data_IF_600748396940
#
_entry.id   IF_600748396940
#
_cell.length_a   1.000
_cell.length_b   1.000
_cell.length_c   1.000
_cell.angle_alpha   90.00
_cell.angle_beta   90.00
_cell.angle_gamma   90.00
#
_symmetry.space_group_name_H-M   'P 1'
#
loop_
_entity.id
_entity.type
_entity.pdbx_description
1 polymer ?
#
# COMPACT_ATOMS: atom_id res chain seq x y z
N UNK A 1 5.17 -23.08 -7.32
CA UNK A 1 5.63 -23.46 -5.98
C UNK A 1 6.73 -23.75 -5.92
N UNK A 2 7.86 -23.32 -5.66
CA UNK A 2 9.36 -23.32 -5.38
C UNK A 2 9.37 -24.01 -4.26
N UNK A 3 9.46 -25.20 -3.58
CA UNK A 3 10.02 -25.66 -2.16
C UNK A 3 11.15 -25.15 -1.67
N UNK A 4 11.23 -24.16 -1.31
CA UNK A 4 12.26 -23.57 -0.68
C UNK A 4 12.25 -23.73 0.80
N UNK A 5 13.42 -23.80 1.50
CA UNK A 5 13.39 -23.93 2.85
C UNK A 5 12.79 -22.44 3.54
N UNK A 6 12.22 -22.17 4.58
CA UNK A 6 12.08 -21.48 5.60
C UNK A 6 12.79 -20.24 5.52
N UNK A 7 14.01 -20.98 6.10
CA UNK A 7 15.19 -20.00 6.67
C UNK A 7 15.41 -19.83 5.59
N UNK A 8 15.82 -19.84 3.89
CA UNK A 8 16.10 -19.50 2.86
C UNK A 8 14.97 -18.31 2.48
N UNK A 9 14.06 -18.58 2.37
CA UNK A 9 13.36 -17.42 1.73
C UNK A 9 13.62 -15.92 3.53
N UNK A 10 13.43 -16.40 4.41
CA UNK A 10 13.70 -15.06 5.60
C UNK A 10 14.83 -14.34 5.59
N UNK A 11 15.80 -15.43 4.97
CA UNK A 11 17.25 -14.59 4.87
C UNK A 11 17.45 -13.55 3.51
N UNK A 12 16.94 -14.39 2.36
CA UNK A 12 17.14 -14.06 1.32
C UNK A 12 15.78 -12.75 1.39
N UNK A 13 14.45 -12.33 1.79
CA UNK A 13 13.90 -11.22 2.24
C UNK A 13 14.38 -10.17 3.21
N UNK A 14 15.32 -10.71 4.01
CA UNK A 14 15.68 -10.02 4.75
C UNK A 14 16.92 -8.95 4.49
N UNK A 15 17.32 -10.01 3.57
CA UNK A 15 19.13 -9.39 2.58
C UNK A 15 18.09 -8.47 1.68
N UNK A 16 16.98 -8.75 1.04
CA UNK A 16 16.73 -8.00 0.05
C UNK A 16 16.10 -6.40 0.60
N UNK A 17 15.36 -6.71 1.73
CA UNK A 17 15.29 -5.29 2.40
C UNK A 17 16.48 -4.26 2.97
N UNK A 18 17.34 -4.98 3.41
CA UNK A 18 18.64 -4.30 3.51
C UNK A 18 19.31 -3.69 2.71
N UNK A 19 19.65 -4.44 1.59
CA UNK A 19 20.07 -3.92 -0.17
C UNK A 19 19.25 -2.85 -0.67
N UNK A 20 17.63 -3.11 -0.59
CA UNK A 20 17.06 -2.26 -1.22
C UNK A 20 17.22 -0.45 -0.26
N UNK A 21 17.23 -0.77 1.05
CA UNK A 21 17.20 0.27 1.99
C UNK A 21 18.71 1.02 1.94
N UNK A 22 19.49 0.64 1.64
CA UNK A 22 21.03 0.76 1.70
C UNK A 22 21.21 1.56 0.10
N UNK A 23 20.52 1.07 -1.16
CA UNK A 23 20.38 1.82 -2.20
C UNK A 23 19.86 3.07 -2.60
N UNK A 24 19.39 3.58 -0.97
CA UNK A 24 18.16 5.31 -0.49
C UNK A 24 17.05 4.63 -1.27
N UNK A 25 16.56 3.60 -1.56
CA UNK A 25 15.23 3.42 -2.18
C UNK A 25 14.28 3.53 -1.04
N UNK A 26 12.56 4.51 -1.87
CA UNK A 26 12.36 4.67 -0.35
C UNK A 26 11.30 3.40 0.12
N UNK A 27 11.02 3.54 1.18
CA UNK A 27 10.84 1.90 1.77
C UNK A 27 9.44 0.97 1.36
N UNK A 28 8.67 1.99 1.20
CA UNK A 28 7.52 1.54 0.70
C UNK A 28 7.66 0.80 -0.56
N UNK A 29 8.70 1.02 -1.62
CA UNK A 29 8.75 0.34 -3.13
C UNK A 29 9.90 -0.70 -2.67
N UNK A 30 10.50 -0.90 -1.52
CA UNK A 30 11.34 -2.08 -1.55
C UNK A 30 10.27 -3.08 -0.89
N UNK A 31 9.75 -2.93 0.15
CA UNK A 31 8.68 -3.32 0.84
C UNK A 31 7.58 -4.32 -0.25
N UNK A 32 7.25 -3.52 -1.45
CA UNK A 32 6.13 -4.01 -2.40
C UNK A 32 6.70 -4.57 -3.29
N UNK A 33 7.83 -4.27 -3.59
CA UNK A 33 9.17 -5.58 -4.83
C UNK A 33 9.28 -6.46 -4.14
N UNK A 34 9.66 -6.41 -2.59
CA UNK A 34 9.57 -7.88 -2.23
C UNK A 34 8.10 -8.77 -2.45
N UNK A 35 7.63 -7.91 -1.61
CA UNK A 35 6.31 -8.55 -1.33
C UNK A 35 5.41 -8.89 -2.76
N UNK A 36 5.43 -8.28 -4.40
CA UNK A 36 5.53 -9.05 -5.28
C UNK A 36 6.36 -10.16 -5.51
N UNK A 37 7.77 -10.20 -5.50
CA UNK A 37 9.15 -11.21 -6.23
C UNK A 37 8.54 -12.45 -4.86
N UNK A 38 8.77 -11.95 -3.79
CA UNK A 38 8.83 -13.34 -2.74
C UNK A 38 7.44 -14.41 -2.60
N UNK A 39 6.38 -13.50 -2.79
CA UNK A 39 4.39 -13.85 -2.90
C UNK A 39 4.56 -14.40 -4.36
N UNK A 40 5.22 -13.78 -5.43
CA UNK A 40 4.83 -14.88 -6.57
C UNK A 40 5.58 -16.02 -6.67
N UNK A 41 6.71 -16.09 -5.90
CA UNK A 41 7.36 -17.80 -5.85
C UNK A 41 7.02 -18.36 -4.85
N UNK A 42 6.33 -17.82 -3.68
CA UNK A 42 5.48 -18.63 -3.14
C UNK A 42 4.33 -19.42 -3.72
N UNK A 43 2.93 -18.05 -3.84
CA UNK A 43 2.05 -18.76 -4.20
C UNK A 43 1.68 -18.36 -5.72
N UNK A 44 2.79 -18.40 -6.40
CA UNK A 44 2.47 -17.98 -7.58
C UNK A 44 1.46 -17.05 -8.59
N UNK A 45 0.87 -17.10 -9.41
CA UNK A 45 -0.18 -15.82 -9.62
C UNK A 45 -1.49 -15.83 -8.89
N UNK A 46 -1.55 -16.64 -8.34
CA UNK A 46 -2.82 -16.77 -7.34
C UNK A 46 -2.24 -15.39 -5.79
N UNK A 47 -0.96 -15.03 -5.83
CA UNK A 47 -0.94 -13.87 -4.58
C UNK A 47 -1.51 -12.51 -5.06
N UNK A 48 -1.95 -12.02 -6.32
CA UNK A 48 -2.51 -11.37 -6.97
C UNK A 48 -3.82 -11.04 -5.81
N UNK A 49 -4.28 -12.83 -6.19
CA UNK A 49 -5.73 -12.12 -5.28
C UNK A 49 -5.96 -11.53 -4.05
N UNK A 50 -4.33 -12.12 -3.55
CA UNK A 50 -4.22 -11.19 -1.72
C UNK A 50 -3.81 -10.11 -1.66
N UNK A 51 -2.99 -9.67 -2.68
CA UNK A 51 -2.74 -7.68 -3.25
C UNK A 51 -4.11 -7.33 -3.48
N UNK A 52 -5.26 -7.76 -4.45
CA UNK A 52 -6.53 -7.46 -4.30
C UNK A 52 -7.48 -7.21 -3.13
N UNK A 53 -7.47 -8.19 -2.98
CA UNK A 53 -8.14 -8.28 -1.17
C UNK A 53 -7.67 -7.11 -0.49
N UNK A 54 -6.18 -7.02 -0.18
CA UNK A 54 -5.98 -6.22 0.38
C UNK A 54 -5.76 -4.53 0.04
N UNK A 55 -5.65 -4.22 -0.67
CA UNK A 55 -6.01 -3.12 -1.34
C UNK A 55 -7.98 -2.87 -1.31
N UNK A 56 -8.40 -3.64 -1.90
CA UNK A 56 -10.23 -3.53 -1.25
C UNK A 56 -10.45 -2.75 0.03
N UNK A 57 -9.67 -3.65 0.75
CA UNK A 57 -9.72 -3.14 2.45
C UNK A 57 -8.97 -2.26 2.80
N UNK A 58 -8.03 -1.38 2.09
CA UNK A 58 -7.81 0.04 2.15
C UNK A 58 -8.85 1.03 1.66
N UNK A 59 -8.85 0.85 0.51
CA UNK A 59 -10.52 1.72 -0.26
C UNK A 59 -11.49 1.72 1.27
N UNK A 60 -12.07 0.36 1.73
CA UNK A 60 -12.97 0.53 2.50
C UNK A 60 -12.87 1.36 3.97
N UNK A 61 -11.84 2.13 3.76
CA UNK A 61 -11.16 3.01 4.87
C UNK A 61 -12.00 4.22 5.31
N UNK A 62 -12.49 3.88 6.39
CA UNK A 62 -13.69 5.25 7.06
C UNK A 62 -12.94 6.88 6.85
N UNK A 63 -11.38 6.84 7.08
CA UNK A 63 -10.83 7.76 7.08
C UNK A 63 -10.73 8.14 5.55
N UNK A 64 -10.87 7.88 4.24
CA UNK A 64 -11.12 8.33 2.95
C UNK A 64 -12.47 8.80 2.91
N UNK A 65 -13.74 8.62 3.31
CA UNK A 65 -14.72 9.80 3.38
C UNK A 65 -14.61 10.98 3.99
N UNK A 66 -13.64 10.90 4.82
CA UNK A 66 -13.02 12.73 5.32
C UNK A 66 -12.91 13.40 3.80
N UNK A 67 -12.37 12.92 2.39
CA UNK A 67 -12.25 13.59 1.35
C UNK A 67 -13.16 14.31 0.61
N UNK A 68 -14.23 13.59 0.36
CA UNK A 68 -15.24 13.92 -0.44
C UNK A 68 -16.28 15.00 0.73
N UNK A 69 -15.97 14.52 2.28
CA UNK A 69 -16.78 15.45 3.09
C UNK A 69 -16.03 16.56 2.89
N UNK A 70 -14.85 16.97 3.29
CA UNK A 70 -14.30 17.84 3.22
C UNK A 70 -14.43 18.75 1.57
N UNK A 71 -14.36 18.34 0.52
CA UNK A 71 -14.52 18.80 -0.56
C UNK A 71 -16.36 19.50 -0.66
N UNK A 72 -17.10 18.42 0.10
CA UNK A 72 -18.34 19.39 0.29
C UNK A 72 -18.62 19.84 1.24
N UNK A 73 -17.96 19.82 2.46
CA UNK A 73 -18.05 21.67 3.40
C UNK A 73 -17.39 22.92 2.29
N UNK A 74 -16.31 22.43 1.58
CA UNK A 74 -15.86 23.42 1.35
C UNK A 74 -16.53 24.38 0.38
N UNK A 75 -17.52 23.51 -0.34
CA UNK A 75 -18.12 23.93 -1.77
C UNK A 75 -19.76 24.77 -0.93
N UNK A 76 -20.05 23.69 0.47
CA UNK A 76 -21.14 24.65 1.15
C UNK A 76 -20.71 26.08 1.54
N UNK A 77 -19.50 26.43 1.94
CA UNK A 77 -18.60 27.63 2.39
C UNK A 77 -18.98 28.72 1.49
N UNK A 78 -18.33 27.82 0.30
CA UNK A 78 -18.44 29.04 -1.15
C UNK A 78 -19.52 29.76 -1.29
N UNK A 79 -20.66 28.62 -1.60
CA UNK A 79 -22.09 28.85 -2.68
C UNK A 79 -22.68 29.81 -0.88
N UNK A 80 -22.26 29.53 0.32
CA UNK A 80 -23.30 29.93 1.37
C UNK A 80 -22.54 31.70 1.68
N UNK A 81 -21.43 32.21 1.04
CA UNK A 81 -20.76 33.05 0.93
C UNK A 81 -20.24 33.32 2.43
N UNK A 82 -20.55 32.45 3.60
CA UNK A 82 -19.57 32.31 4.52
C UNK A 82 -18.37 32.29 4.66
N UNK A 83 -17.91 31.78 3.73
CA UNK A 83 -16.18 32.06 3.21
C UNK A 83 -15.65 33.32 3.01
N UNK A 84 -16.39 34.25 2.27
CA UNK A 84 -16.47 35.72 2.16
C UNK A 84 -16.23 36.52 3.00
N UNK A 85 -17.00 36.17 4.15
CA UNK A 85 -16.79 37.06 5.67
C UNK A 85 -15.87 36.81 6.73
N UNK A 86 -15.17 35.82 6.27
CA UNK A 86 -13.75 35.72 7.37
C UNK A 86 -12.84 36.24 6.81
#
# INVERSE_FOLDING_TARGET
MIDMSPELITVLMFSGLLIGLFMGHPLAFVLGGLAVIFGYLGWGPSVFYMFMNRIWGTMDNYVLLAIPLFIFMAQLLDQSGVAEEL
#
